data_IF_425090903573
#
_entry.id   IF_425090903573
#
_cell.length_a   1.000
_cell.length_b   1.000
_cell.length_c   1.000
_cell.angle_alpha   90.00
_cell.angle_beta   90.00
_cell.angle_gamma   90.00
#
_symmetry.space_group_name_H-M   'P 1'
#
loop_
_entity.id
_entity.type
_entity.pdbx_description
1 polymer ?
#
# COMPACT_ATOMS: atom_id res chain seq x y z
N UNK A 1 30.30 -4.71 20.96
CA UNK A 1 28.88 -4.27 20.91
C UNK A 1 28.52 -3.87 19.70
N UNK A 2 28.91 -3.58 18.75
CA UNK A 2 28.62 -3.00 17.73
C UNK A 2 27.81 -4.32 17.09
N UNK A 3 28.43 -5.40 16.95
CA UNK A 3 28.75 -6.73 16.10
C UNK A 3 27.37 -7.55 16.47
N UNK A 4 27.03 -7.24 17.85
CA UNK A 4 25.65 -7.92 17.80
C UNK A 4 24.38 -6.82 17.56
N UNK A 5 24.35 -5.91 17.46
CA UNK A 5 23.35 -5.17 16.46
C UNK A 5 23.22 -5.32 15.57
N UNK A 6 23.92 -5.19 14.72
CA UNK A 6 23.66 -5.19 13.20
C UNK A 6 23.58 -6.73 13.00
N UNK A 7 23.58 -7.84 13.68
CA UNK A 7 23.49 -9.00 13.43
C UNK A 7 22.26 -9.46 13.91
N UNK A 8 21.63 -8.84 14.96
CA UNK A 8 20.05 -8.84 15.14
C UNK A 8 19.09 -7.43 13.96
N UNK A 9 19.30 -6.95 13.46
CA UNK A 9 18.32 -6.14 12.49
C UNK A 9 18.66 -7.02 11.17
N UNK A 10 19.71 -7.61 11.20
CA UNK A 10 19.45 -8.17 9.91
C UNK A 10 18.77 -9.41 9.73
N UNK A 11 18.39 -10.42 11.07
CA UNK A 11 17.64 -11.30 11.79
C UNK A 11 16.32 -11.05 11.67
N UNK A 12 16.09 -9.33 12.06
CA UNK A 12 14.42 -9.37 11.91
C UNK A 12 14.31 -8.25 10.73
N UNK A 13 14.81 -7.99 10.17
CA UNK A 13 14.81 -7.56 8.78
C UNK A 13 14.24 -8.91 7.95
N UNK A 14 12.75 -8.61 7.07
CA UNK A 14 12.17 -9.73 6.72
C UNK A 14 12.85 -9.08 4.79
N UNK A 15 12.73 -10.04 4.00
CA UNK A 15 13.09 -9.96 2.57
C UNK A 15 11.95 -10.39 1.79
N UNK A 16 11.08 -10.20 1.17
CA UNK A 16 10.14 -10.58 0.00
C UNK A 16 10.86 -10.57 -1.18
N UNK A 17 11.28 -11.40 -1.98
CA UNK A 17 11.76 -11.52 -3.19
C UNK A 17 10.85 -10.65 -4.20
N UNK A 18 9.71 -10.87 -4.01
CA UNK A 18 8.43 -9.97 -4.83
C UNK A 18 8.67 -8.03 -4.88
N UNK A 19 8.88 -7.91 -3.32
CA UNK A 19 9.23 -6.37 -3.52
C UNK A 19 10.73 -5.98 -4.32
N UNK A 20 11.43 -6.81 -3.95
CA UNK A 20 13.12 -6.35 -4.70
C UNK A 20 12.81 -6.52 -6.06
N UNK A 21 11.95 -7.22 -6.74
CA UNK A 21 11.24 -7.19 -8.16
C UNK A 21 10.97 -6.21 -8.52
N UNK A 22 9.55 -5.50 -7.83
CA UNK A 22 8.63 -4.50 -7.91
C UNK A 22 9.04 -3.22 -7.66
N UNK A 23 9.68 -2.91 -7.16
CA UNK A 23 9.89 -1.54 -6.67
C UNK A 23 10.38 -0.46 -7.14
N UNK A 24 10.98 -0.61 -8.03
CA UNK A 24 11.55 0.38 -8.67
C UNK A 24 10.50 0.60 -10.12
N UNK A 25 9.60 0.08 -10.35
CA UNK A 25 8.16 0.32 -11.36
C UNK A 25 7.63 0.79 -10.69
N UNK A 26 6.82 0.33 -9.17
CA UNK A 26 6.25 1.27 -8.72
C UNK A 26 6.41 2.74 -7.80
N UNK A 27 7.89 2.96 -8.11
CA UNK A 27 8.63 3.86 -7.26
C UNK A 27 8.55 4.98 -8.58
N UNK A 28 8.74 4.53 -9.97
CA UNK A 28 8.08 5.46 -11.09
C UNK A 28 6.96 5.76 -11.19
N UNK A 29 6.20 5.35 -11.29
CA UNK A 29 4.63 5.29 -10.73
C UNK A 29 3.93 6.12 -9.70
N UNK A 30 5.11 6.42 -8.62
CA UNK A 30 4.46 7.30 -7.54
C UNK A 30 5.34 8.42 -7.58
N UNK A 31 6.30 8.33 -8.75
CA UNK A 31 7.13 9.59 -8.80
C UNK A 31 6.25 10.60 -9.67
N UNK A 32 5.99 9.73 -10.93
CA UNK A 32 5.30 10.32 -12.08
C UNK A 32 3.69 10.79 -11.45
N UNK A 33 3.05 10.32 -10.98
CA UNK A 33 1.87 10.75 -10.28
C UNK A 33 1.93 11.76 -9.09
N UNK A 34 2.67 12.14 -8.60
CA UNK A 34 3.02 12.93 -7.37
C UNK A 34 4.20 14.09 -8.16
N UNK A 35 4.71 14.19 -8.68
CA UNK A 35 5.50 15.27 -9.58
C UNK A 35 5.08 16.91 -9.83
N UNK A 36 3.42 16.86 -9.88
CA UNK A 36 3.59 18.22 -10.02
C UNK A 36 3.40 18.61 -8.50
N UNK A 37 3.74 17.77 -7.54
CA UNK A 37 3.19 18.51 -5.69
C UNK A 37 5.08 18.37 -4.80
N UNK A 38 5.45 17.52 -6.05
CA UNK A 38 7.05 17.87 -5.05
C UNK A 38 8.10 19.15 -4.61
N UNK A 39 7.24 19.90 -4.90
CA UNK A 39 7.32 21.37 -4.56
C UNK A 39 7.13 21.13 -2.73
N UNK A 40 6.46 20.66 -2.70
CA UNK A 40 5.66 20.75 -1.05
C UNK A 40 6.17 19.49 -0.28
N UNK A 41 6.58 19.22 0.60
CA UNK A 41 6.31 18.38 1.51
C UNK A 41 4.77 17.37 1.68
N UNK A 42 4.77 16.31 1.45
CA UNK A 42 3.71 15.67 1.47
C UNK A 42 3.77 14.49 2.68
N UNK A 43 2.27 13.96 3.09
CA UNK A 43 2.45 13.21 4.07
C UNK A 43 1.69 11.90 3.27
N UNK A 44 2.29 10.78 3.21
CA UNK A 44 2.05 9.62 2.60
C UNK A 44 1.49 8.10 4.01
N UNK A 45 0.46 7.77 4.08
CA UNK A 45 0.41 6.49 4.28
C UNK A 45 0.45 5.46 3.76
N UNK A 46 1.12 4.35 4.10
CA UNK A 46 1.02 2.62 3.64
C UNK A 46 0.27 1.82 4.30
N UNK A 47 -1.04 1.56 4.19
CA UNK A 47 -1.56 -0.05 4.40
C UNK A 47 -0.74 -1.46 4.10
N UNK A 48 -1.03 -2.01 5.33
CA UNK A 48 -0.02 -3.44 5.20
C UNK A 48 0.86 -3.52 4.33
N UNK A 49 2.24 -2.71 5.13
CA UNK A 49 3.48 -2.77 4.53
C UNK A 49 4.37 -3.25 4.29
N UNK A 50 3.88 -4.27 5.47
CA UNK A 50 5.15 -6.05 5.48
C UNK A 50 6.45 -6.23 5.77
N UNK A 51 7.24 -6.24 4.81
CA UNK A 51 8.78 -6.27 5.07
C UNK A 51 8.93 -4.94 5.52
N UNK A 52 8.85 -3.46 4.68
CA UNK A 52 9.25 -2.32 5.20
C UNK A 52 10.02 -2.23 3.65
N UNK A 53 10.15 -2.83 2.98
CA UNK A 53 11.39 -2.93 1.64
C UNK A 53 10.87 -1.97 0.60
N UNK A 54 9.61 -1.57 0.33
CA UNK A 54 8.68 -1.01 -0.23
C UNK A 54 8.66 0.70 -0.02
N UNK A 55 8.41 0.79 1.40
CA UNK A 55 8.66 2.41 1.87
C UNK A 55 10.08 2.56 2.10
N UNK A 56 10.79 2.04 2.91
CA UNK A 56 12.36 2.45 2.65
C UNK A 56 12.60 2.78 0.75
N UNK A 57 12.32 2.34 0.10
CA UNK A 57 13.27 2.40 -1.30
C UNK A 57 12.00 4.01 -1.69
N UNK A 58 11.39 3.91 -1.23
CA UNK A 58 10.22 5.33 -1.69
C UNK A 58 10.61 6.27 -1.14
N UNK A 59 10.78 6.09 0.30
CA UNK A 59 11.53 7.52 1.08
C UNK A 59 12.89 7.76 0.71
N UNK A 60 13.51 7.08 0.15
CA UNK A 60 14.99 7.30 -0.56
C UNK A 60 15.13 8.02 -1.67
N UNK A 61 14.19 7.67 -2.46
CA UNK A 61 13.86 8.37 -3.87
C UNK A 61 12.80 9.69 -3.74
N UNK A 62 12.10 9.87 -2.44
CA UNK A 62 11.26 10.66 -2.97
C UNK A 62 11.39 11.68 -1.46
N UNK A 63 12.42 12.04 -1.53
CA UNK A 63 12.48 13.20 -0.05
C UNK A 63 11.55 14.10 0.41
N UNK A 64 10.55 14.33 -0.18
CA UNK A 64 9.70 15.42 -0.33
C UNK A 64 8.49 14.77 0.33
N UNK A 65 8.18 13.25 0.42
CA UNK A 65 6.86 12.83 1.05
C UNK A 65 7.55 11.77 2.69
N UNK A 66 6.91 12.11 3.60
CA UNK A 66 6.97 11.42 4.65
C UNK A 66 6.16 10.12 5.08
N UNK A 67 6.27 9.57 5.32
CA UNK A 67 5.88 8.04 5.29
C UNK A 67 5.43 7.35 6.30
N UNK A 68 4.47 7.15 6.63
CA UNK A 68 3.81 6.51 7.61
C UNK A 68 3.64 5.11 7.24
N UNK A 69 4.11 4.16 7.64
CA UNK A 69 4.01 2.66 7.40
C UNK A 69 2.95 1.64 8.16
N UNK A 70 2.41 1.14 8.13
CA UNK A 70 1.29 -0.08 8.96
C UNK A 70 1.32 -0.69 8.71
N UNK A 71 0.90 -1.60 9.41
CA UNK A 71 0.83 -3.10 9.30
C UNK A 71 0.21 -3.68 10.64
N UNK A 72 -0.87 -4.85 10.38
CA UNK A 72 -1.41 -5.18 11.38
C UNK A 72 -0.49 -6.43 12.18
N UNK A 73 0.40 -7.23 11.53
CA UNK A 73 1.34 -7.85 12.56
C UNK A 73 2.41 -7.31 13.06
N UNK A 74 2.86 -7.66 14.15
CA UNK A 74 3.87 -6.98 14.81
C UNK A 74 5.21 -7.70 14.11
N UNK A 75 5.62 -8.22 13.49
CA UNK A 75 6.56 -9.09 13.04
C UNK A 75 6.61 -8.83 11.71
N UNK A 76 6.05 -7.68 11.06
CA UNK A 76 6.12 -6.48 9.94
C UNK A 76 6.71 -5.52 10.25
N UNK A 77 5.61 -5.04 11.31
CA UNK A 77 6.29 -3.93 12.11
C UNK A 77 7.64 -3.56 12.74
N UNK A 78 8.46 -4.94 13.22
CA UNK A 78 9.55 -5.13 13.66
C UNK A 78 10.45 -4.98 12.34
N UNK A 79 10.03 -5.77 11.35
CA UNK A 79 10.74 -5.62 9.96
C UNK A 79 11.02 -4.13 9.78
N UNK A 80 10.11 -3.31 9.45
CA UNK A 80 10.45 -2.49 9.10
C UNK A 80 11.12 -1.42 10.28
N UNK A 81 10.85 -1.25 11.52
CA UNK A 81 11.49 -0.68 12.60
C UNK A 81 13.24 -0.74 12.20
N UNK A 82 13.48 -2.08 11.75
CA UNK A 82 14.75 -2.81 11.96
C UNK A 82 15.54 -1.69 10.05
N UNK A 83 14.63 -2.07 9.48
CA UNK A 83 14.55 -1.28 7.75
C UNK A 83 15.29 0.38 8.33
N UNK A 84 14.24 0.97 9.12
CA UNK A 84 14.39 2.16 9.26
C UNK A 84 15.72 2.11 10.22
N UNK A 85 16.24 1.56 11.21
CA UNK A 85 17.69 2.01 11.73
C UNK A 85 18.56 1.83 11.15
N UNK A 86 18.64 0.76 10.24
CA UNK A 86 19.49 0.48 9.22
C UNK A 86 20.35 0.86 7.86
N UNK A 87 18.96 1.69 7.59
CA UNK A 87 19.03 3.01 6.82
C UNK A 87 19.11 4.38 6.84
N UNK A 88 18.79 4.64 8.31
CA UNK A 88 18.63 6.10 9.01
C UNK A 88 17.98 7.04 8.31
N UNK A 89 16.71 6.14 7.59
CA UNK A 89 15.42 7.05 6.79
C UNK A 89 15.03 8.04 8.01
N UNK A 90 15.26 8.92 7.49
CA UNK A 90 14.65 10.39 8.53
C UNK A 90 13.09 10.63 8.14
N UNK A 91 12.74 10.35 7.21
CA UNK A 91 11.27 10.67 6.63
C UNK A 91 10.29 9.60 6.96
N UNK A 92 10.53 8.28 7.21
CA UNK A 92 9.29 7.28 7.54
C UNK A 92 9.67 7.41 9.05
N UNK A 93 7.99 7.51 9.46
CA UNK A 93 7.70 7.28 10.55
C UNK A 93 7.81 5.30 11.21
N UNK A 94 7.74 5.75 12.55
CA UNK A 94 7.70 4.23 13.41
C UNK A 94 6.28 3.56 12.80
N UNK A 95 6.30 2.14 12.82
CA UNK A 95 5.53 1.76 11.74
C UNK A 95 4.09 1.43 12.80
N UNK A 96 2.87 1.47 12.79
CA UNK A 96 1.67 1.78 13.63
C UNK A 96 0.78 0.58 13.20
N UNK A 97 0.47 0.11 13.92
CA UNK A 97 -0.85 -1.02 13.79
C UNK A 97 -2.05 -0.52 13.78
N UNK A 98 -2.34 -0.97 12.12
CA UNK A 98 -3.72 -0.29 11.56
C UNK A 98 -4.46 -1.75 11.26
N UNK A 99 -5.64 -1.64 11.03
CA UNK A 99 -6.64 -2.71 10.52
C UNK A 99 -7.73 -2.28 10.04
N UNK A 100 -7.62 -1.89 8.14
CA UNK A 100 -8.03 -1.47 7.33
C UNK A 100 -9.35 -1.86 7.67
N UNK A 101 -10.03 -3.20 8.23
CA UNK A 101 -10.91 -3.76 8.43
C UNK A 101 -11.64 -2.76 9.40
N UNK A 102 -11.30 -2.04 10.36
CA UNK A 102 -11.37 -1.23 11.59
C UNK A 102 -11.95 0.01 10.78
N UNK A 103 -13.55 0.74 11.46
CA UNK A 103 -13.63 2.61 11.22
C UNK A 103 -12.16 3.13 11.03
N UNK A 104 -11.98 4.21 10.34
CA UNK A 104 -11.01 5.28 10.17
C UNK A 104 -10.92 5.47 11.67
N UNK A 105 -11.56 5.99 12.26
CA UNK A 105 -11.37 6.39 13.99
C UNK A 105 -10.44 6.07 14.43
N UNK A 106 -9.95 4.16 14.32
CA UNK A 106 -9.35 3.77 14.96
C UNK A 106 -8.29 3.48 13.79
N UNK A 107 -7.78 4.42 13.09
CA UNK A 107 -6.38 4.38 12.43
C UNK A 107 -5.24 4.94 12.99
N UNK A 108 -4.60 4.49 14.09
CA UNK A 108 -3.62 4.92 14.88
C UNK A 108 -3.50 6.44 15.05
N UNK A 109 -4.77 7.15 15.24
CA UNK A 109 -5.00 8.41 15.27
C UNK A 109 -5.42 9.69 14.35
N UNK A 110 -5.31 9.08 13.32
CA UNK A 110 -5.38 9.64 11.85
C UNK A 110 -6.34 10.96 11.84
N UNK A 111 -5.92 12.29 11.41
CA UNK A 111 -7.54 13.00 11.68
C UNK A 111 -7.65 13.16 10.03
N UNK A 112 -9.02 13.64 10.39
CA UNK A 112 -9.70 13.86 8.49
C UNK A 112 -8.51 14.77 7.81
N UNK A 113 -8.50 14.79 6.47
CA UNK A 113 -7.72 15.10 5.30
C UNK A 113 -6.33 15.58 6.28
N UNK A 114 -5.74 14.99 6.68
CA UNK A 114 -4.37 14.95 7.34
C UNK A 114 -3.03 14.21 6.16
N UNK A 115 -3.92 13.05 5.37
CA UNK A 115 -3.03 12.46 3.85
C UNK A 115 -3.10 12.75 2.76
N UNK A 116 -1.66 13.08 1.93
CA UNK A 116 -1.98 13.45 0.55
C UNK A 116 -1.85 12.43 -0.24
N UNK A 117 -1.55 11.07 0.43
CA UNK A 117 -1.26 9.65 -0.43
C UNK A 117 -1.45 8.78 0.02
N UNK A 118 -2.19 7.40 0.34
CA UNK A 118 -2.57 6.46 0.50
C UNK A 118 -2.41 5.33 -0.49
N UNK A 119 -1.33 4.23 0.11
CA UNK A 119 -0.86 3.43 -0.65
C UNK A 119 -1.29 1.69 0.29
N UNK A 120 -2.01 1.35 -0.92
CA UNK A 120 -1.74 -0.03 -0.68
C UNK A 120 -1.10 -1.41 -1.46
N UNK A 121 -0.36 -1.98 -1.42
CA UNK A 121 0.79 -2.93 -2.06
C UNK A 121 0.57 -4.25 -1.94
N UNK A 122 -0.17 -5.49 -3.35
CA UNK A 122 -0.59 -6.34 -2.31
C UNK A 122 -1.48 -6.53 -1.10
N UNK A 123 -2.18 -5.62 -1.32
CA UNK A 123 -3.30 -6.05 0.06
C UNK A 123 -4.32 -6.42 -0.60
N UNK A 124 -5.32 -5.76 -1.15
CA UNK A 124 -6.64 -6.25 -1.37
C UNK A 124 -6.57 -7.93 -2.14
N UNK A 125 -5.91 -8.48 -2.54
CA UNK A 125 -5.85 -9.89 -2.87
C UNK A 125 -6.04 -10.72 -1.95
N UNK A 126 -5.13 -10.30 -0.53
CA UNK A 126 -4.54 -11.22 0.35
C UNK A 126 -5.54 -11.29 2.20
N UNK A 127 -6.91 -10.38 1.42
CA UNK A 127 -7.57 -10.11 2.41
C UNK A 127 -8.90 -10.15 1.99
N UNK A 128 -10.24 -10.01 2.88
CA UNK A 128 -11.42 -10.08 2.31
C UNK A 128 -12.28 -8.39 2.08
N UNK A 129 -13.45 -8.52 1.42
CA UNK A 129 -13.80 -8.02 0.76
C UNK A 129 -14.03 -6.45 1.44
N UNK A 130 -14.25 -6.83 2.89
CA UNK A 130 -14.51 -5.73 4.47
C UNK A 130 -13.03 -4.84 4.17
N UNK A 131 -11.92 -5.48 3.97
CA UNK A 131 -10.89 -4.69 3.86
C UNK A 131 -10.52 -3.50 2.99
N UNK A 132 -11.26 -4.04 1.97
CA UNK A 132 -11.84 -3.46 0.32
C UNK A 132 -12.25 -1.82 0.90
N UNK A 133 -13.61 -2.69 1.37
CA UNK A 133 -14.51 -1.59 1.66
C UNK A 133 -13.98 -0.54 2.87
N UNK A 134 -12.99 -1.03 3.85
CA UNK A 134 -12.79 0.15 4.73
C UNK A 134 -11.31 0.63 4.46
N UNK A 135 -10.69 0.07 3.19
CA UNK A 135 -9.77 0.96 2.36
C UNK A 135 -10.30 2.47 2.21
N UNK A 136 -11.34 1.89 1.07
CA UNK A 136 -12.09 3.12 0.88
C UNK A 136 -12.35 4.17 1.18
N UNK A 137 -13.42 3.40 2.81
CA UNK A 137 -13.84 4.46 3.61
C UNK A 137 -12.99 5.54 4.28
N UNK A 138 -12.30 4.36 4.80
CA UNK A 138 -11.03 5.13 5.56
C UNK A 138 -10.37 6.15 4.20
N UNK A 139 -9.92 5.91 3.25
CA UNK A 139 -9.32 6.80 2.51
C UNK A 139 -10.36 7.77 1.85
N UNK A 140 -11.34 7.93 1.99
CA UNK A 140 -12.53 9.12 1.53
C UNK A 140 -12.45 9.81 2.92
N UNK A 141 -12.02 9.69 3.94
CA UNK A 141 -11.97 10.54 5.04
C UNK A 141 -10.60 11.00 5.46
N UNK A 142 -10.06 10.59 5.02
CA UNK A 142 -8.12 10.88 5.80
C UNK A 142 -7.29 11.36 4.48
N UNK A 143 -7.87 11.01 3.36
CA UNK A 143 -7.35 12.26 2.28
C UNK A 143 -7.79 13.39 2.27
N UNK A 144 -6.59 14.15 1.84
CA UNK A 144 -7.37 15.65 1.26
C UNK A 144 -7.82 15.65 0.53
N UNK A 145 -8.41 16.71 -0.11
CA UNK A 145 -9.30 16.96 -1.46
C UNK A 145 -7.79 16.76 -2.52
N UNK A 146 -8.13 16.69 -3.71
CA UNK A 146 -7.02 16.04 -4.70
C UNK A 146 -6.22 14.98 -4.21
N UNK A 147 -5.95 14.31 -2.70
CA UNK A 147 -5.23 13.22 -2.52
C UNK A 147 -5.09 12.40 -3.28
N UNK A 148 -5.02 11.14 -3.32
CA UNK A 148 -4.73 10.15 -4.22
C UNK A 148 -4.56 9.08 -3.24
N UNK A 149 -5.25 7.96 -3.24
CA UNK A 149 -5.47 6.55 -3.29
C UNK A 149 -4.91 5.91 -4.61
N UNK A 150 -3.51 5.29 -3.98
CA UNK A 150 -2.59 4.27 -5.24
C UNK A 150 -2.95 2.91 -4.44
N UNK A 151 -3.47 1.59 -5.83
CA UNK A 151 -3.43 0.32 -5.49
C UNK A 151 -2.65 -0.17 -6.32
N UNK A 152 -1.92 -1.10 -5.79
CA UNK A 152 -1.27 -2.24 -6.87
C UNK A 152 -1.32 -3.49 -6.54
N UNK A 153 -2.51 -4.38 -7.24
CA UNK A 153 -2.43 -5.42 -7.69
C UNK A 153 -2.78 -6.15 -8.44
N UNK A 154 -2.89 -7.38 -9.03
CA UNK A 154 -3.76 -7.92 -10.00
C UNK A 154 -5.36 -8.27 -9.77
N UNK A 155 -6.04 -7.98 -10.84
CA UNK A 155 -7.39 -7.67 -10.69
C UNK A 155 -8.16 -8.38 -11.50
N UNK A 156 -9.35 -8.62 -11.43
CA UNK A 156 -10.63 -9.04 -11.90
C UNK A 156 -10.97 -7.67 -12.98
N UNK A 157 -11.85 -7.70 -14.26
CA UNK A 157 -12.53 -6.88 -14.34
C UNK A 157 -13.54 -7.09 -15.23
N UNK A 158 -14.59 -6.71 -14.35
CA UNK A 158 -15.94 -7.23 -14.90
C UNK A 158 -16.68 -8.23 -14.87
N UNK A 159 -16.02 -9.22 -13.56
CA UNK A 159 -16.10 -10.61 -13.44
C UNK A 159 -15.50 -11.52 -14.21
N UNK A 160 -14.79 -10.86 -15.11
CA UNK A 160 -13.97 -11.63 -16.14
C UNK A 160 -12.27 -11.67 -15.31
N UNK A 161 -12.18 -13.05 -15.23
CA UNK A 161 -10.00 -13.09 -14.99
C UNK A 161 -9.42 -13.71 -16.03
N UNK A 162 -8.79 -12.88 -16.28
CA UNK A 162 -7.47 -13.38 -17.87
C UNK A 162 -6.34 -12.52 -17.06
N UNK A 163 -5.22 -13.18 -18.21
CA UNK A 163 -5.13 -14.56 -18.29
C UNK A 163 -5.31 -15.67 -17.97
N UNK A 164 -5.69 -16.79 -18.54
CA UNK A 164 -5.70 -17.83 -17.56
C UNK A 164 -4.50 -18.49 -16.12
N UNK A 165 -3.23 -17.94 -15.94
CA UNK A 165 -2.15 -17.84 -14.79
C UNK A 165 -2.79 -17.16 -13.46
N UNK A 166 -4.03 -15.89 -13.81
CA UNK A 166 -4.47 -15.42 -13.09
C UNK A 166 -5.64 -15.88 -12.69
N UNK A 167 -6.06 -16.41 -13.44
CA UNK A 167 -7.46 -17.61 -12.45
C UNK A 167 -6.87 -18.82 -11.67
N UNK A 168 -5.68 -19.21 -11.99
CA UNK A 168 -5.26 -19.62 -10.88
C UNK A 168 -4.86 -19.22 -9.87
N UNK A 169 -3.66 -17.93 -10.02
CA UNK A 169 -3.91 -16.68 -8.95
C UNK A 169 -4.88 -16.83 -7.97
N UNK A 170 -6.18 -16.12 -8.56
CA UNK A 170 -7.37 -16.41 -7.71
C UNK A 170 -7.87 -17.94 -7.07
N UNK A 171 -7.77 -19.12 -7.74
CA UNK A 171 -8.06 -19.79 -7.10
C UNK A 171 -6.84 -20.53 -5.91
N UNK A 172 -5.46 -20.12 -6.08
CA UNK A 172 -4.61 -20.54 -4.93
C UNK A 172 -5.06 -19.38 -3.74
N UNK A 173 -5.05 -18.58 -4.17
CA UNK A 173 -6.07 -17.57 -2.92
C UNK A 173 -6.92 -17.70 -2.49
N UNK A 174 -7.43 -18.42 -2.71
CA UNK A 174 -8.85 -19.20 -2.13
C UNK A 174 -8.50 -20.23 -1.52
N UNK A 175 -7.95 -20.97 -1.82
CA UNK A 175 -7.25 -22.12 -1.01
C UNK A 175 -6.83 -21.83 0.17
N UNK A 176 -6.00 -20.55 0.42
CA UNK A 176 -5.19 -19.84 1.47
C UNK A 176 -6.59 -19.51 2.54
N UNK A 177 -7.13 -18.76 1.62
CA UNK A 177 -8.53 -18.02 2.71
C UNK A 177 -9.81 -18.00 1.71
N UNK A 178 -10.67 -18.68 2.11
CA UNK A 178 -11.73 -18.26 1.01
C UNK A 178 -12.52 -17.17 0.79
N UNK A 179 -11.78 -16.06 1.94
CA UNK A 179 -12.19 -14.55 1.73
C UNK A 179 -11.37 -13.82 0.70
N UNK A 180 -10.44 -14.61 0.22
CA UNK A 180 -9.10 -13.65 -0.40
C UNK A 180 -9.95 -14.09 -1.98
N UNK A 181 -9.04 -13.57 -2.94
CA UNK A 181 -9.38 -13.06 -4.16
C UNK A 181 -8.70 -12.07 -4.77
N UNK A 182 -8.64 -12.29 -6.70
CA UNK A 182 -8.77 -10.76 -6.86
C UNK A 182 -9.76 -10.04 -7.07
N UNK A 183 -9.67 -8.95 -7.01
CA UNK A 183 -10.49 -7.92 -6.54
C UNK A 183 -10.76 -6.89 -7.80
N UNK A 184 -11.86 -7.13 -7.66
CA UNK A 184 -12.60 -6.56 -8.89
C UNK A 184 -12.31 -4.55 -9.61
N UNK A 185 -12.36 -4.46 -10.81
CA UNK A 185 -11.69 -2.63 -10.86
C UNK A 185 -13.23 -2.53 -11.23
N UNK A 186 -14.07 -2.77 -11.22
CA UNK A 186 -15.44 -1.98 -11.30
C UNK A 186 -16.01 -2.45 -10.05
N UNK A 187 -15.93 -3.16 -9.11
CA UNK A 187 -16.57 -2.99 -7.77
C UNK A 187 -15.59 -1.97 -6.46
N UNK A 188 -14.58 -1.74 -7.01
CA UNK A 188 -13.75 -1.03 -6.77
C UNK A 188 -13.88 0.74 -6.93
N UNK A 189 -14.41 0.36 -8.45
CA UNK A 189 -15.08 2.00 -8.90
C UNK A 189 -15.48 1.98 -8.08
N UNK A 190 -16.63 1.62 -7.70
CA UNK A 190 -18.29 2.06 -7.50
C UNK A 190 -17.62 1.98 -5.73
N UNK A 191 -16.69 1.50 -5.26
CA UNK A 191 -16.17 1.79 -3.76
C UNK A 191 -15.97 2.88 -3.66
N UNK A 192 -14.70 3.50 -4.69
CA UNK A 192 -14.51 5.13 -4.76
C UNK A 192 -15.72 5.84 -5.06
N UNK A 193 -16.51 5.74 -5.91
CA UNK A 193 -17.30 6.91 -6.19
C UNK A 193 -18.57 6.99 -4.67
N UNK A 194 -18.91 5.77 -4.17
CA UNK A 194 -19.29 6.26 -2.66
C UNK A 194 -18.56 6.87 -1.51
N UNK A 195 -17.50 6.94 -1.88
CA UNK A 195 -16.60 7.55 -0.66
C UNK A 195 -15.88 8.74 -1.47
N UNK A 196 -16.81 9.22 -2.37
CA UNK A 196 -16.34 10.99 -3.35
C UNK A 196 -14.83 10.81 -3.47
N UNK A 197 -14.18 9.76 -4.36
CA UNK A 197 -13.20 9.14 -4.74
C UNK A 197 -13.83 9.13 -7.13
N UNK A 198 -12.87 9.14 -7.47
CA UNK A 198 -13.05 8.91 -9.02
C UNK A 198 -11.72 8.29 -8.98
N UNK A 199 -11.53 7.22 -9.65
CA UNK A 199 -10.67 6.09 -10.17
C UNK A 199 -9.95 7.41 -11.49
N UNK A 200 -8.77 7.84 -11.71
CA UNK A 200 -8.14 8.57 -12.54
C UNK A 200 -7.89 7.39 -13.91
N UNK A 201 -6.77 6.61 -13.29
CA UNK A 201 -5.75 5.97 -14.32
C UNK A 201 -5.83 4.39 -13.42
N UNK A 202 -5.82 3.82 -15.03
CA UNK A 202 -5.16 2.15 -14.34
C UNK A 202 -3.67 2.20 -15.70
N UNK A 203 -2.88 2.02 -14.65
CA UNK A 203 -1.17 1.50 -15.06
C UNK A 203 -1.19 0.29 -15.14
N UNK A 204 -0.85 -0.28 -16.52
CA UNK A 204 -0.18 -1.79 -16.57
C UNK A 204 1.17 -2.01 -16.15
N UNK A 205 1.05 -2.30 -15.60
CA UNK A 205 2.09 -3.02 -14.97
C UNK A 205 3.05 -4.34 -15.14
N UNK A 206 4.05 -4.92 -14.64
CA UNK A 206 4.47 -5.92 -15.47
C UNK A 206 3.73 -7.29 -14.43
N UNK A 207 4.10 -8.38 -14.98
CA UNK A 207 3.73 -9.85 -14.59
C UNK A 207 1.85 -9.65 -14.57
N UNK A 208 0.98 -8.88 -15.33
CA UNK A 208 -0.12 -8.50 -15.46
C UNK A 208 -0.92 -7.46 -13.99
N UNK A 209 0.12 -7.30 -13.18
CA UNK A 209 0.08 -6.31 -12.56
C UNK A 209 -1.39 -4.92 -12.81
N UNK A 210 -1.62 -4.19 -12.13
CA UNK A 210 -1.99 -3.10 -12.25
C UNK A 210 -2.00 -2.29 -11.15
N UNK A 211 -1.77 -0.71 -11.54
CA UNK A 211 -1.53 0.26 -10.23
C UNK A 211 -2.90 0.85 -10.98
N UNK A 212 -4.38 0.86 -9.86
CA UNK A 212 -4.99 2.16 -9.72
C UNK A 212 -4.92 3.08 -9.19
N UNK A 213 -4.83 4.23 -9.75
CA UNK A 213 -5.13 5.69 -9.06
C UNK A 213 -6.33 6.26 -8.91
N UNK A 214 -6.79 6.09 -7.73
CA UNK A 214 -7.56 7.07 -7.50
C UNK A 214 -7.60 8.48 -6.67
N UNK A 215 -8.57 9.47 -7.01
CA UNK A 215 -8.58 10.87 -6.33
C UNK A 215 -9.95 11.47 -5.47
N UNK A 216 -9.44 11.92 -4.46
CA UNK A 216 -10.31 11.98 -3.72
C UNK A 216 -10.64 13.87 -4.23
N UNK A 217 -12.53 13.62 -4.32
CA UNK A 217 -12.78 15.30 -5.06
C UNK A 217 -12.79 16.23 -3.55
#
# INVERSE_FOLDING_TARGET
MVTNLSAFLLQTMLLSPQAERNWEDLCLVLEDVLEDQSHRQLFALELGSGTGQHVIRFAQKMPFVTWQPSDIKEESRNSIKAYIAATHAKNVLQPVHLDAREPWEKWAGLSRRSCDVIVAINLLQYSSFKTAQGVFNGAGQILRQNGLLITYAVYAVNGTITPSCNEHLDAELRQMDPEWGLPDINVLRQLAYENEMRMERIIEMKEYYKCLIFRKL
#
